data_IF_702666042299
#
_entry.id   IF_702666042299
#
_cell.length_a   1.000
_cell.length_b   1.000
_cell.length_c   1.000
_cell.angle_alpha   90.00
_cell.angle_beta   90.00
_cell.angle_gamma   90.00
#
_symmetry.space_group_name_H-M   'P 1'
#
loop_
_entity.id
_entity.type
_entity.pdbx_description
1 polymer ?
#
# COMPACT_ATOMS: atom_id res chain seq x y z
N UNK A 1 28.88 37.92 -34.97
CA UNK A 1 27.62 37.70 -35.25
C UNK A 1 27.80 36.45 -35.89
N UNK A 2 26.52 35.77 -35.44
CA UNK A 2 25.71 34.72 -34.80
C UNK A 2 26.27 33.32 -34.26
N UNK A 3 24.99 33.07 -33.23
CA UNK A 3 24.75 31.99 -32.54
C UNK A 3 25.00 30.59 -33.57
N UNK A 4 24.99 30.11 -32.85
CA UNK A 4 24.54 28.17 -33.22
C UNK A 4 23.75 27.49 -31.85
N UNK A 5 22.23 27.31 -31.99
CA UNK A 5 21.53 26.82 -30.67
C UNK A 5 21.64 25.71 -30.68
N UNK A 6 21.51 24.82 -29.51
CA UNK A 6 21.27 23.58 -29.00
C UNK A 6 19.85 23.26 -29.50
N UNK A 7 19.93 21.87 -30.22
CA UNK A 7 18.70 21.59 -30.25
C UNK A 7 17.87 20.71 -29.03
N UNK A 8 17.58 20.84 -28.61
CA UNK A 8 16.28 20.17 -27.48
C UNK A 8 15.05 19.42 -28.01
N UNK A 9 14.99 18.00 -27.66
CA UNK A 9 14.33 17.12 -28.42
C UNK A 9 13.03 16.66 -27.07
N UNK A 10 11.67 17.16 -27.37
CA UNK A 10 10.71 17.16 -26.56
C UNK A 10 10.32 15.70 -26.73
N UNK A 11 9.76 14.96 -25.27
CA UNK A 11 9.11 13.64 -25.56
C UNK A 11 7.27 14.22 -25.55
N UNK A 12 7.20 13.16 -26.87
CA UNK A 12 5.08 13.23 -27.28
C UNK A 12 4.78 12.42 -26.17
N UNK A 13 3.65 12.91 -25.63
CA UNK A 13 2.46 12.85 -24.86
C UNK A 13 1.64 13.47 -24.99
N UNK A 14 1.07 13.25 -26.49
CA UNK A 14 -0.89 13.30 -26.28
C UNK A 14 -1.21 11.96 -26.27
N UNK A 15 -2.21 12.05 -25.04
CA UNK A 15 -3.28 10.75 -25.27
C UNK A 15 -4.69 11.40 -25.83
N UNK A 16 -5.59 10.77 -27.12
CA UNK A 16 -6.34 11.12 -27.67
C UNK A 16 -7.17 9.97 -26.31
N UNK A 17 -8.21 10.70 -25.98
CA UNK A 17 -9.39 9.86 -25.01
C UNK A 17 -10.16 9.12 -26.35
N UNK A 18 -10.82 7.99 -26.24
CA UNK A 18 -11.72 7.45 -26.79
C UNK A 18 -11.92 6.24 -26.18
N UNK A 19 -12.51 4.95 -25.90
CA UNK A 19 -12.83 4.00 -25.79
C UNK A 19 -13.87 3.48 -24.90
N UNK A 20 -14.91 3.19 -24.91
CA UNK A 20 -15.95 2.49 -23.83
C UNK A 20 -16.26 1.30 -24.47
N UNK A 21 -15.96 0.35 -24.00
CA UNK A 21 -16.96 -1.35 -24.60
C UNK A 21 -18.39 -1.12 -23.41
N UNK A 22 -19.04 -1.06 -24.56
CA UNK A 22 -20.71 -1.53 -24.48
C UNK A 22 -20.84 -3.12 -23.96
N UNK A 23 -21.79 -3.11 -22.82
CA UNK A 23 -21.87 -4.32 -22.48
C UNK A 23 -23.10 -4.83 -23.12
N UNK A 24 -23.70 -5.51 -23.35
CA UNK A 24 -24.69 -6.17 -24.34
C UNK A 24 -25.62 -7.30 -23.24
N UNK A 25 -26.63 -6.54 -22.14
CA UNK A 25 -27.90 -7.55 -21.67
C UNK A 25 -28.63 -8.61 -22.53
N UNK A 26 -28.19 -9.87 -22.12
CA UNK A 26 -28.66 -11.06 -22.67
C UNK A 26 -30.17 -11.35 -21.84
N UNK A 27 -31.61 -11.04 -22.02
CA UNK A 27 -32.31 -11.81 -21.18
C UNK A 27 -32.36 -13.19 -21.60
N UNK A 28 -32.72 -14.03 -20.45
CA UNK A 28 -33.43 -15.20 -20.24
C UNK A 28 -34.37 -14.96 -19.49
N UNK A 29 -35.40 -15.62 -20.25
CA UNK A 29 -36.90 -15.69 -20.11
C UNK A 29 -37.06 -17.06 -18.85
N UNK A 30 -38.25 -16.92 -17.87
CA UNK A 30 -38.56 -17.39 -16.96
C UNK A 30 -39.21 -18.96 -17.46
N UNK A 31 -39.30 -19.42 -16.33
CA UNK A 31 -40.45 -20.77 -16.30
C UNK A 31 -40.41 -21.37 -15.18
N UNK A 32 -41.91 -20.91 -14.46
CA UNK A 32 -42.65 -20.96 -13.40
C UNK A 32 -43.17 -22.69 -12.95
N UNK A 33 -42.34 -23.09 -11.86
CA UNK A 33 -43.11 -24.33 -11.31
C UNK A 33 -43.44 -24.04 -10.00
N UNK A 34 -44.60 -24.28 -9.44
CA UNK A 34 -44.84 -24.03 -8.00
C UNK A 34 -44.75 -25.32 -7.29
N UNK A 35 -44.36 -25.41 -5.86
CA UNK A 35 -44.17 -26.77 -5.12
C UNK A 35 -44.11 -26.29 -3.84
N UNK A 36 -44.67 -26.37 -2.54
CA UNK A 36 -45.01 -26.86 -1.43
C UNK A 36 -43.89 -25.84 -0.09
N UNK A 37 -45.21 -25.45 0.57
CA UNK A 37 -45.12 -25.12 1.74
C UNK A 37 -43.72 -25.59 2.58
N UNK A 38 -42.49 -24.78 3.22
CA UNK A 38 -42.47 -25.14 4.74
C UNK A 38 -41.88 -24.06 5.21
N UNK A 39 -42.64 -23.93 6.61
CA UNK A 39 -42.20 -22.44 7.58
C UNK A 39 -40.78 -22.84 8.13
N UNK A 40 -40.35 -21.80 7.52
CA UNK A 40 -38.81 -21.43 8.15
C UNK A 40 -39.02 -19.86 8.65
N UNK A 41 -38.42 -19.90 9.43
CA UNK A 41 -38.34 -18.60 10.61
C UNK A 41 -37.84 -17.31 9.97
N UNK A 42 -38.60 -16.64 9.75
CA UNK A 42 -38.01 -14.88 9.53
C UNK A 42 -36.65 -14.66 10.57
N UNK A 43 -35.40 -14.93 10.34
CA UNK A 43 -35.01 -13.59 10.78
C UNK A 43 -33.52 -13.12 9.70
N UNK A 44 -34.50 -11.87 9.11
CA UNK A 44 -33.81 -10.89 8.64
C UNK A 44 -32.78 -10.25 9.33
N UNK A 45 -31.71 -10.74 9.05
CA UNK A 45 -30.37 -9.77 9.41
C UNK A 45 -30.07 -8.87 8.31
N UNK A 46 -30.31 -7.88 8.27
CA UNK A 46 -30.79 -6.48 7.12
C UNK A 46 -29.01 -6.21 7.42
N UNK A 47 -28.81 -6.48 6.16
CA UNK A 47 -27.51 -6.35 5.55
C UNK A 47 -27.18 -5.15 4.61
N UNK A 48 -27.97 -4.20 5.08
CA UNK A 48 -27.56 -2.57 4.50
C UNK A 48 -27.25 -2.03 5.50
N UNK A 49 -26.07 -1.58 6.25
CA UNK A 49 -25.57 -0.78 7.29
C UNK A 49 -25.22 1.43 5.87
N UNK A 50 -26.18 1.60 6.13
CA UNK A 50 -26.54 3.20 5.49
C UNK A 50 -25.43 3.84 5.64
N UNK A 51 -24.72 4.08 4.72
CA UNK A 51 -23.03 5.17 4.36
C UNK A 51 -23.16 6.02 5.47
N UNK A 52 -24.32 6.92 5.62
CA UNK A 52 -24.73 8.08 6.34
C UNK A 52 -24.41 7.67 7.84
N UNK A 53 -25.49 6.38 8.06
CA UNK A 53 -24.63 5.89 9.77
C UNK A 53 -23.50 5.08 9.79
N UNK A 54 -22.69 5.21 9.52
CA UNK A 54 -21.26 4.51 9.28
C UNK A 54 -20.42 5.75 9.30
N UNK A 55 -20.44 6.63 8.43
CA UNK A 55 -19.50 7.96 8.37
C UNK A 55 -19.51 8.53 10.20
N UNK A 56 -21.11 9.17 10.51
CA UNK A 56 -21.73 9.45 11.88
C UNK A 56 -21.25 8.28 12.92
N UNK A 57 -20.85 7.34 12.97
CA UNK A 57 -19.73 6.57 13.68
C UNK A 57 -18.81 6.58 14.17
N UNK A 58 -18.03 7.06 13.00
CA UNK A 58 -16.77 6.78 12.92
C UNK A 58 -15.93 8.14 13.63
N UNK A 59 -17.37 9.15 13.00
CA UNK A 59 -16.55 10.91 13.44
C UNK A 59 -17.11 10.77 14.93
N UNK A 60 -18.19 10.75 15.35
CA UNK A 60 -18.45 10.57 16.56
C UNK A 60 -17.24 9.70 17.77
N UNK A 61 -16.78 8.50 17.25
CA UNK A 61 -15.40 8.14 17.71
C UNK A 61 -14.50 8.95 18.03
N UNK A 62 -14.31 9.40 16.89
CA UNK A 62 -12.97 9.60 16.69
C UNK A 62 -13.04 11.34 17.58
N UNK A 63 -14.26 11.88 17.63
CA UNK A 63 -14.01 13.46 18.32
C UNK A 63 -13.39 12.72 19.97
N UNK A 64 -13.45 11.73 20.45
CA UNK A 64 -13.63 11.20 21.76
C UNK A 64 -12.26 10.95 21.87
N UNK A 65 -11.75 11.01 20.65
CA UNK A 65 -10.36 10.03 20.67
C UNK A 65 -9.02 10.72 21.73
N UNK A 66 -8.10 9.71 22.56
CA UNK A 66 -7.03 10.42 22.87
C UNK A 66 -6.04 11.14 21.95
N UNK A 67 -6.05 10.37 20.81
CA UNK A 67 -5.21 11.04 19.64
C UNK A 67 -5.46 12.00 18.85
N UNK A 68 -6.66 13.06 18.92
CA UNK A 68 -6.96 14.08 18.09
C UNK A 68 -5.71 14.60 18.48
N UNK A 69 -5.44 15.91 17.71
CA UNK A 69 -4.65 16.79 17.45
C UNK A 69 -4.75 17.73 16.97
N UNK A 70 -4.78 18.97 17.28
CA UNK A 70 -4.97 20.33 16.76
C UNK A 70 -3.81 20.84 15.24
N UNK A 71 -4.88 21.25 14.32
CA UNK A 71 -4.10 21.86 12.77
C UNK A 71 -2.98 22.76 13.22
N UNK A 72 -3.16 23.69 14.29
CA UNK A 72 -2.56 24.82 14.75
C UNK A 72 -1.23 24.40 14.81
N UNK A 73 -1.19 23.31 15.53
CA UNK A 73 0.23 22.78 16.25
C UNK A 73 1.21 22.34 14.82
N UNK A 74 0.58 22.03 13.67
CA UNK A 74 1.07 21.78 12.60
C UNK A 74 1.96 22.92 11.48
N UNK A 75 3.37 23.05 11.41
CA UNK A 75 3.89 23.97 9.80
C UNK A 75 4.05 23.29 8.84
N UNK A 76 2.71 22.99 7.77
CA UNK A 76 3.35 22.46 6.98
C UNK A 76 4.69 22.82 6.11
N UNK A 77 5.32 21.94 4.98
CA UNK A 77 6.14 21.59 4.73
C UNK A 77 5.45 21.59 2.90
N UNK A 78 6.54 20.76 2.68
CA UNK A 78 6.59 20.26 0.58
C UNK A 78 5.73 18.85 0.65
N UNK A 79 5.12 19.64 -0.39
CA UNK A 79 4.59 17.81 -1.01
C UNK A 79 5.34 17.03 -0.96
N UNK A 80 4.80 15.54 -0.67
CA UNK A 80 5.35 14.13 -0.84
C UNK A 80 4.71 13.40 -1.82
N UNK A 81 3.70 13.68 -2.00
CA UNK A 81 3.23 12.62 -2.99
C UNK A 81 1.41 12.88 -2.97
N UNK A 82 1.09 12.69 -4.21
CA UNK A 82 -0.29 13.17 -4.68
C UNK A 82 -0.96 11.53 -5.27
N UNK A 83 -1.95 11.32 -4.94
CA UNK A 83 -3.17 10.51 -5.31
C UNK A 83 -4.78 11.19 -5.87
N UNK A 84 -5.09 10.43 -6.45
CA UNK A 84 -6.62 11.12 -7.48
C UNK A 84 -7.46 11.07 -5.71
N UNK A 85 -6.91 10.38 -4.75
CA UNK A 85 -7.90 10.03 -3.24
C UNK A 85 -7.23 10.94 -2.39
N UNK A 86 -5.94 11.25 -2.50
CA UNK A 86 -4.80 11.84 -0.85
C UNK A 86 -3.71 12.16 -0.99
N UNK A 87 -3.42 13.48 -0.23
CA UNK A 87 -1.63 13.99 -0.58
C UNK A 87 -1.77 14.18 0.42
N UNK A 88 -0.23 13.53 0.70
CA UNK A 88 0.94 13.47 1.66
C UNK A 88 1.82 14.45 1.43
N UNK A 89 1.61 15.27 2.60
CA UNK A 89 2.92 16.67 3.01
C UNK A 89 3.68 15.80 4.31
N UNK A 90 4.77 16.66 3.92
CA UNK A 90 5.91 16.58 5.17
C UNK A 90 5.23 17.61 6.29
N UNK A 91 5.45 17.99 7.20
CA UNK A 91 4.86 18.79 8.18
C UNK A 91 5.81 18.38 9.43
N UNK A 92 6.15 19.79 10.33
CA UNK A 92 6.81 19.69 11.40
C UNK A 92 5.59 19.87 12.61
N UNK A 93 5.95 18.98 13.60
CA UNK A 93 5.20 19.46 14.67
C UNK A 93 6.14 18.91 16.05
N UNK A 94 5.45 20.07 16.77
CA UNK A 94 6.52 20.14 18.20
C UNK A 94 7.75 19.97 17.71
N UNK A 95 8.52 20.11 16.93
CA UNK A 95 10.09 20.50 16.13
C UNK A 95 10.21 18.92 15.78
N UNK A 96 9.21 17.80 15.36
CA UNK A 96 9.80 16.83 14.88
C UNK A 96 9.23 17.06 13.44
N UNK A 97 9.73 15.82 12.80
CA UNK A 97 9.29 15.67 11.18
C UNK A 97 7.96 14.94 11.31
N UNK A 98 6.71 15.28 10.37
CA UNK A 98 5.64 14.90 10.50
C UNK A 98 5.20 14.08 9.11
N UNK A 99 4.21 13.37 8.67
CA UNK A 99 4.09 12.92 7.83
C UNK A 99 2.16 12.82 7.88
N UNK A 100 1.87 14.27 6.94
CA UNK A 100 0.28 14.32 6.83
C UNK A 100 -0.03 13.67 5.75
N UNK A 101 -1.08 12.70 5.81
CA UNK A 101 -1.73 12.29 4.77
C UNK A 101 -3.43 13.17 5.11
N UNK A 102 -4.04 14.01 3.95
CA UNK A 102 -5.22 14.46 3.70
C UNK A 102 -5.95 13.89 2.34
N UNK A 103 -7.23 13.80 3.11
CA UNK A 103 -8.34 13.41 2.50
C UNK A 103 -9.07 14.10 0.84
N UNK A 104 -9.05 13.48 -0.08
CA UNK A 104 -9.43 14.47 -1.10
C UNK A 104 -8.35 15.50 -2.25
N UNK A 105 -9.23 15.61 -3.40
CA UNK A 105 -8.47 16.15 -4.07
C UNK A 105 -8.49 18.02 -4.04
N UNK A 106 -7.35 18.85 -2.79
CA UNK A 106 -7.30 19.92 -2.95
C UNK A 106 -6.62 20.80 -3.90
N UNK A 107 -7.45 21.87 -4.45
CA UNK A 107 -7.43 22.44 -5.59
C UNK A 107 -5.61 23.21 -4.86
N UNK A 108 -5.31 24.05 -6.22
CA UNK A 108 -3.75 24.74 -5.40
C UNK A 108 -4.45 26.27 -4.28
N UNK A 109 -5.51 26.51 -3.99
CA UNK A 109 -5.71 27.39 -3.20
C UNK A 109 -5.52 26.22 -1.98
N UNK A 110 -6.51 25.42 -2.39
CA UNK A 110 -6.74 24.75 -0.21
C UNK A 110 -4.84 24.42 -0.08
N UNK A 111 -4.42 23.23 -1.04
CA UNK A 111 -3.01 23.28 -1.18
C UNK A 111 -2.13 24.50 0.13
N UNK A 112 -2.63 25.70 -0.86
CA UNK A 112 -1.91 26.59 -0.50
C UNK A 112 -2.01 27.47 0.87
N UNK A 113 -2.97 27.12 0.98
CA UNK A 113 -4.22 27.67 2.45
C UNK A 113 -3.27 26.73 3.60
N UNK A 114 -3.46 25.30 3.13
CA UNK A 114 -3.20 24.14 4.38
C UNK A 114 -1.43 24.87 4.46
N UNK A 115 -0.48 24.97 3.51
CA UNK A 115 0.92 25.55 3.57
C UNK A 115 1.06 27.10 4.59
N UNK A 116 0.48 28.07 4.10
CA UNK A 116 0.54 29.02 4.62
C UNK A 116 -0.28 29.39 6.23
N UNK A 117 -0.60 28.44 6.72
CA UNK A 117 -1.41 28.44 8.69
C UNK A 117 -1.98 29.34 8.45
N UNK A 118 -2.71 30.33 7.49
CA UNK A 118 -3.96 31.18 7.15
C UNK A 118 -5.02 30.50 7.63
N UNK A 119 -5.86 31.08 8.55
CA UNK A 119 -7.00 30.37 8.75
C UNK A 119 -7.58 30.33 7.61
N UNK A 120 -8.08 28.97 7.46
CA UNK A 120 -8.52 28.43 6.54
C UNK A 120 -10.42 29.05 6.71
N UNK A 121 -10.97 30.30 5.52
CA UNK A 121 -11.78 30.57 6.04
C UNK A 121 -12.50 29.53 5.17
N UNK A 122 -13.94 29.60 5.91
CA UNK A 122 -14.46 28.68 5.34
C UNK A 122 -14.87 28.55 3.96
N UNK A 123 -14.26 28.00 2.87
CA UNK A 123 -14.67 28.14 1.28
C UNK A 123 -15.44 29.04 1.21
N UNK A 124 -14.97 30.38 0.51
CA UNK A 124 -16.66 31.41 0.33
C UNK A 124 -16.68 30.08 -0.91
N UNK A 125 -18.28 29.76 -0.75
CA UNK A 125 -19.12 28.88 -1.49
C UNK A 125 -18.18 28.69 -3.39
N UNK A 126 -17.20 28.03 -3.61
CA UNK A 126 -17.25 27.33 -4.73
C UNK A 126 -17.95 26.00 -4.25
N UNK A 127 -19.30 26.25 -4.05
CA UNK A 127 -19.77 24.16 -4.90
C UNK A 127 -18.95 23.46 -5.47
N UNK A 128 -18.18 23.12 -5.56
CA UNK A 128 -17.11 22.34 -6.58
C UNK A 128 -18.84 21.20 -7.37
N UNK A 129 -19.63 21.63 -8.31
CA UNK A 129 -20.50 20.67 -8.74
C UNK A 129 -19.88 18.99 -9.14
N UNK A 130 -19.06 18.09 -8.04
CA UNK A 130 -18.41 17.23 -8.13
C UNK A 130 -18.78 16.49 -6.58
N UNK A 131 -20.06 15.75 -7.07
CA UNK A 131 -20.77 15.00 -5.68
C UNK A 131 -20.06 15.02 -4.19
N UNK A 132 -20.54 15.54 -3.38
CA UNK A 132 -20.69 15.34 -1.93
C UNK A 132 -20.57 14.37 -1.51
N UNK A 133 -20.93 13.22 -2.67
CA UNK A 133 -20.63 11.80 -2.29
C UNK A 133 -19.73 11.18 -2.32
N UNK A 134 -18.78 11.66 -3.54
CA UNK A 134 -17.17 10.89 -3.53
C UNK A 134 -16.40 11.49 -2.61
N UNK A 135 -16.94 12.89 -2.09
CA UNK A 135 -15.99 13.69 -1.19
C UNK A 135 -16.31 12.96 -0.26
N UNK A 136 -17.38 12.64 0.53
CA UNK A 136 -17.91 11.60 1.76
C UNK A 136 -16.94 10.19 1.76
N UNK A 137 -17.01 9.61 0.61
CA UNK A 137 -16.55 8.52 0.75
C UNK A 137 -14.45 8.27 0.96
N UNK A 138 -14.42 9.30 0.12
CA UNK A 138 -13.05 9.73 0.80
C UNK A 138 -12.71 9.36 1.80
N UNK A 139 -13.33 11.05 2.60
CA UNK A 139 -13.38 10.93 4.11
C UNK A 139 -13.00 9.51 4.72
N UNK A 140 -14.53 9.23 4.59
CA UNK A 140 -14.92 7.53 5.30
C UNK A 140 -13.57 6.37 4.89
N UNK A 141 -13.03 6.19 3.68
CA UNK A 141 -11.85 5.78 3.84
C UNK A 141 -10.73 6.22 5.03
N UNK A 142 -11.11 7.18 4.81
CA UNK A 142 -9.70 7.86 5.48
C UNK A 142 -9.60 8.00 6.96
N UNK A 143 -11.04 7.95 7.46
CA UNK A 143 -11.67 7.69 8.97
C UNK A 143 -11.42 6.30 9.15
N UNK A 144 -11.72 4.90 8.36
CA UNK A 144 -11.51 4.39 8.72
C UNK A 144 -10.07 3.37 8.89
N UNK A 145 -9.16 4.09 7.98
CA UNK A 145 -7.65 4.12 8.06
C UNK A 145 -7.00 4.48 9.17
N UNK A 146 -7.56 5.83 9.96
CA UNK A 146 -7.23 5.86 11.13
C UNK A 146 -7.46 5.27 12.03
N UNK A 147 -8.96 4.76 12.01
CA UNK A 147 -9.64 3.83 12.89
C UNK A 147 -8.89 3.01 13.10
N UNK A 148 -7.79 2.19 12.14
CA UNK A 148 -7.14 0.83 12.41
C UNK A 148 -6.12 1.25 12.54
N UNK A 149 -5.53 2.00 12.26
CA UNK A 149 -3.51 2.91 12.68
C UNK A 149 -3.77 3.33 13.75
N UNK A 150 -5.53 3.87 14.66
CA UNK A 150 -5.24 3.64 16.27
C UNK A 150 -4.77 3.03 17.09
N UNK A 151 -5.21 1.86 16.56
CA UNK A 151 -5.02 0.45 17.10
C UNK A 151 -4.16 -0.25 16.83
N UNK A 152 -2.99 0.34 16.34
CA UNK A 152 -1.69 -0.82 16.10
C UNK A 152 -0.22 0.08 16.36
N UNK A 153 0.69 -0.76 16.93
CA UNK A 153 1.56 -0.34 17.64
C UNK A 153 2.87 -1.58 17.64
N UNK A 154 3.83 -0.95 16.98
CA UNK A 154 4.62 -2.09 16.66
C UNK A 154 6.25 -1.83 15.84
N UNK A 155 7.28 -1.87 16.63
CA UNK A 155 8.54 -1.08 16.44
C UNK A 155 8.61 -0.98 14.25
N UNK A 156 8.58 -2.46 13.84
CA UNK A 156 8.64 -2.57 12.49
C UNK A 156 7.76 -1.64 11.70
N UNK A 157 6.41 -1.34 12.15
CA UNK A 157 5.46 -0.29 11.57
C UNK A 157 5.33 1.32 11.83
N UNK A 158 5.14 1.58 10.69
CA UNK A 158 5.14 3.69 10.55
C UNK A 158 3.85 3.68 11.69
N UNK A 159 4.86 4.73 12.51
CA UNK A 159 3.74 4.65 14.00
C UNK A 159 3.07 5.88 13.27
N UNK A 160 1.66 5.79 13.80
CA UNK A 160 0.63 6.64 13.65
C UNK A 160 0.43 7.85 15.16
N UNK A 161 0.69 8.73 14.83
CA UNK A 161 1.17 9.80 15.94
C UNK A 161 -0.42 10.66 16.54
N UNK A 162 -1.63 10.78 15.24
CA UNK A 162 -2.77 11.24 15.83
C UNK A 162 -3.67 11.50 14.72
N UNK A 163 -4.44 12.11 15.05
CA UNK A 163 -5.03 12.93 13.60
C UNK A 163 -6.23 14.19 14.03
N UNK A 164 -6.24 15.14 12.95
CA UNK A 164 -7.28 16.24 13.29
C UNK A 164 -8.58 16.08 12.34
N UNK A 165 -9.02 16.22 12.73
CA UNK A 165 -10.34 15.79 12.38
C UNK A 165 -11.64 16.95 13.32
N UNK A 166 -11.84 17.39 11.71
CA UNK A 166 -12.98 19.18 12.17
C UNK A 166 -13.99 19.01 11.00
N UNK A 167 -15.03 19.40 11.35
CA UNK A 167 -16.51 19.24 10.55
C UNK A 167 -16.39 20.33 9.41
N UNK A 168 -15.44 21.16 9.67
CA UNK A 168 -15.26 22.18 8.48
C UNK A 168 -13.90 22.34 7.66
N UNK A 169 -13.25 20.97 7.94
CA UNK A 169 -12.06 21.21 7.20
C UNK A 169 -11.12 19.56 6.20
N UNK A 170 -10.61 19.80 6.26
CA UNK A 170 -9.91 18.53 5.75
C UNK A 170 -9.45 17.60 7.02
N UNK A 171 -9.74 16.34 6.88
CA UNK A 171 -9.68 15.05 8.00
C UNK A 171 -7.77 15.08 7.39
N UNK A 172 -7.00 15.10 8.45
CA UNK A 172 -5.61 14.83 8.38
C UNK A 172 -5.12 13.62 9.42
N UNK A 173 -4.39 12.47 8.88
CA UNK A 173 -4.05 11.87 9.29
C UNK A 173 -2.43 11.85 9.48
N UNK A 174 -2.11 11.67 10.83
CA UNK A 174 -0.46 12.13 11.24
C UNK A 174 0.61 10.67 11.41
N UNK A 175 1.31 10.65 11.16
CA UNK A 175 2.33 9.51 10.99
C UNK A 175 3.89 9.85 11.07
N UNK A 176 5.14 9.25 11.69
CA UNK A 176 6.26 9.26 11.62
C UNK A 176 6.75 9.93 10.10
N UNK A 177 7.60 10.81 10.40
CA UNK A 177 8.36 10.75 9.23
C UNK A 177 9.77 9.90 8.64
N UNK A 178 9.92 9.42 8.21
CA UNK A 178 11.07 8.64 7.59
C UNK A 178 12.23 9.21 6.68
N UNK A 179 13.27 9.68 6.93
CA UNK A 179 14.05 10.26 6.26
C UNK A 179 14.87 9.43 5.07
N UNK A 180 14.82 8.14 5.04
CA UNK A 180 15.30 7.36 4.37
C UNK A 180 14.54 7.22 3.10
N UNK A 181 13.44 7.50 2.86
CA UNK A 181 12.32 7.26 2.35
C UNK A 181 11.96 6.09 1.94
N UNK A 182 11.17 5.09 0.59
CA UNK A 182 11.11 4.28 0.68
C UNK A 182 12.35 3.51 0.11
N UNK A 183 12.15 2.01 0.00
CA UNK A 183 12.98 0.99 -0.43
C UNK A 183 13.15 0.87 -1.82
N UNK A 184 12.09 1.13 -2.65
CA UNK A 184 12.29 1.42 -4.14
C UNK A 184 12.90 2.40 -4.52
N UNK A 185 12.89 3.83 -4.05
CA UNK A 185 13.69 4.83 -4.56
C UNK A 185 14.88 4.70 -4.08
N UNK A 186 15.35 4.20 -3.15
CA UNK A 186 16.56 3.80 -2.08
C UNK A 186 17.33 3.05 -2.81
N UNK A 187 16.96 1.82 -3.61
CA UNK A 187 17.51 0.99 -4.69
C UNK A 187 17.91 2.04 -5.75
N UNK A 188 16.84 2.74 -6.30
CA UNK A 188 17.13 3.39 -7.74
C UNK A 188 18.22 4.66 -7.46
N UNK A 189 18.71 5.36 -5.73
CA UNK A 189 19.66 5.93 -5.77
C UNK A 189 20.77 5.54 -5.54
N UNK A 190 21.30 4.08 -4.80
CA UNK A 190 22.28 3.34 -4.82
C UNK A 190 22.82 2.88 -5.95
N UNK A 191 21.81 2.39 -7.37
CA UNK A 191 22.07 2.11 -8.69
C UNK A 191 23.25 3.20 -9.30
N UNK A 192 22.17 4.42 -8.97
CA UNK A 192 23.00 5.59 -9.76
C UNK A 192 24.47 6.07 -8.77
N UNK A 193 24.23 5.93 -7.73
CA UNK A 193 25.47 6.59 -6.88
C UNK A 193 26.48 5.13 -7.25
N UNK A 194 26.49 4.11 -7.39
CA UNK A 194 27.58 3.07 -7.40
C UNK A 194 27.65 2.51 -9.20
N UNK A 195 27.08 3.20 -9.92
CA UNK A 195 27.06 3.40 -11.63
C UNK A 195 26.88 2.05 -11.87
N UNK A 196 25.86 1.64 -11.56
CA UNK A 196 25.29 -0.22 -11.53
C UNK A 196 23.97 -0.50 -11.85
N UNK A 197 23.74 -1.14 -13.30
CA UNK A 197 22.20 -1.66 -13.48
C UNK A 197 21.37 -2.25 -12.40
N UNK A 198 22.18 -2.78 -11.80
CA UNK A 198 22.04 -3.70 -10.31
C UNK A 198 22.57 -3.51 -9.20
N UNK A 199 21.87 -3.39 -8.02
CA UNK A 199 22.65 -2.82 -6.96
C UNK A 199 21.51 -3.90 -5.81
N UNK A 200 22.34 -4.40 -4.96
CA UNK A 200 21.71 -5.34 -3.51
C UNK A 200 22.58 -5.08 -2.65
N UNK A 201 21.83 -4.71 -1.59
CA UNK A 201 23.19 -4.67 -0.25
C UNK A 201 23.53 -6.10 0.13
N UNK A 202 24.21 -6.27 1.49
CA UNK A 202 24.75 -7.18 2.22
C UNK A 202 24.10 -7.99 2.22
N UNK A 203 24.40 -9.31 2.32
CA UNK A 203 23.46 -10.53 3.29
C UNK A 203 22.76 -10.26 4.88
N UNK A 204 23.47 -9.68 5.72
CA UNK A 204 23.47 -9.16 7.10
C UNK A 204 22.26 -8.58 6.84
N UNK A 205 22.52 -7.31 6.12
CA UNK A 205 21.62 -6.10 6.01
C UNK A 205 19.85 -6.54 5.47
N UNK A 206 20.24 -7.83 4.36
CA UNK A 206 18.90 -8.32 3.87
C UNK A 206 18.11 -9.00 4.49
N UNK A 207 18.96 -9.54 5.43
CA UNK A 207 18.29 -11.05 6.64
C UNK A 207 17.42 -9.63 7.59
N UNK A 208 18.39 -8.64 7.93
CA UNK A 208 17.42 -7.49 8.97
C UNK A 208 16.51 -6.71 8.32
N UNK A 209 16.33 -6.63 7.15
CA UNK A 209 15.22 -6.20 6.66
C UNK A 209 13.97 -6.77 6.43
N UNK A 210 14.71 -7.98 5.37
CA UNK A 210 13.61 -9.56 5.77
C UNK A 210 12.54 -9.61 7.56
N UNK A 211 13.51 -9.88 8.29
CA UNK A 211 12.98 -10.22 9.71
C UNK A 211 12.35 -8.97 10.02
N UNK A 212 12.63 -8.01 9.76
CA UNK A 212 11.24 -6.27 9.88
C UNK A 212 10.24 -6.29 9.26
N UNK A 213 9.98 -7.12 8.11
CA UNK A 213 8.83 -6.61 7.21
C UNK A 213 8.18 -8.52 7.97
N UNK A 214 9.25 -9.52 8.05
CA UNK A 214 7.95 -10.23 8.72
C UNK A 214 7.55 -10.16 10.08
N UNK A 215 8.15 -9.84 10.92
CA UNK A 215 7.58 -9.41 12.24
C UNK A 215 6.35 -8.15 12.14
N UNK A 216 6.49 -7.22 11.55
CA UNK A 216 5.18 -6.59 11.25
C UNK A 216 4.20 -7.30 10.82
N UNK A 217 4.43 -8.32 9.49
CA UNK A 217 3.67 -9.01 8.90
C UNK A 217 2.71 -10.09 10.32
N UNK A 218 3.69 -10.52 10.57
CA UNK A 218 3.29 -11.51 11.92
C UNK A 218 2.17 -10.87 12.63
N UNK A 219 2.71 -9.27 13.48
CA UNK A 219 1.84 -8.58 14.27
C UNK A 219 0.55 -8.33 13.68
N UNK A 220 0.45 -8.35 12.20
CA UNK A 220 -0.67 -7.62 11.82
C UNK A 220 -1.79 -9.15 11.38
N UNK A 221 -1.23 -9.75 10.72
CA UNK A 221 -2.19 -11.18 10.73
C UNK A 221 -2.26 -11.84 12.13
N UNK A 222 -1.70 -12.02 13.52
CA UNK A 222 -2.31 -11.77 14.90
C UNK A 222 -3.35 -11.44 15.36
N UNK A 223 -4.02 -10.09 14.33
CA UNK A 223 -4.90 -9.05 14.79
C UNK A 223 -5.65 -9.27 13.53
N UNK A 224 -6.18 -10.36 12.62
CA UNK A 224 -6.42 -10.42 11.41
C UNK A 224 -6.47 -9.59 10.37
N UNK A 225 -5.51 -8.69 10.54
CA UNK A 225 -5.38 -7.40 9.57
C UNK A 225 -4.57 -7.92 8.38
N UNK A 226 -5.06 -8.13 7.37
CA UNK A 226 -4.03 -8.32 5.56
C UNK A 226 -3.62 -7.18 5.09
N UNK A 227 -2.53 -6.82 4.64
CA UNK A 227 -2.17 -5.58 4.61
C UNK A 227 -1.88 -5.53 2.66
N UNK A 228 -2.53 -6.37 1.91
CA UNK A 228 -3.04 -6.39 0.57
C UNK A 228 -1.96 -5.83 -0.44
N UNK A 229 -1.28 -4.48 0.01
CA UNK A 229 -0.34 -3.89 -1.03
C UNK A 229 0.51 -4.05 -0.26
N UNK A 230 1.52 -4.69 -0.08
CA UNK A 230 2.86 -5.36 0.63
C UNK A 230 4.06 -4.77 -0.81
N UNK A 231 4.81 -4.22 -0.78
CA UNK A 231 5.51 -3.69 -2.35
C UNK A 231 6.46 -2.69 -1.76
N UNK A 232 7.87 -2.63 -2.07
CA UNK A 232 9.13 -1.62 -1.75
C UNK A 232 8.46 -0.63 -1.56
N UNK A 233 7.89 0.05 -2.00
CA UNK A 233 6.92 1.96 -2.17
C UNK A 233 6.64 1.60 -0.75
N UNK A 234 6.04 0.70 -0.37
CA UNK A 234 5.32 0.96 1.32
C UNK A 234 6.26 0.27 2.66
N UNK A 235 7.99 0.41 1.79
CA UNK A 235 8.41 0.00 3.02
C UNK A 235 9.53 1.17 3.33
N UNK A 236 9.28 1.88 4.19
CA UNK A 236 10.13 3.05 4.68
C UNK A 236 11.06 2.97 5.45
N UNK A 237 11.96 3.37 5.04
CA UNK A 237 13.43 3.34 5.69
C UNK A 237 13.86 4.77 7.11
N UNK A 238 13.95 4.19 8.17
CA UNK A 238 14.46 4.88 9.27
C UNK A 238 16.23 5.85 8.42
N UNK A 239 16.15 6.81 9.44
CA UNK A 239 17.93 7.30 9.15
C UNK A 239 18.81 6.41 9.65
N UNK A 240 18.61 5.11 10.24
CA UNK A 240 19.69 4.50 10.33
C UNK A 240 19.37 2.98 9.49
N UNK A 241 18.68 3.07 8.30
CA UNK A 241 18.41 2.28 7.67
C UNK A 241 17.48 1.13 8.11
N UNK A 242 16.31 1.16 9.12
CA UNK A 242 15.86 -0.13 9.22
C UNK A 242 14.27 0.32 8.75
N UNK A 243 13.88 -1.16 8.02
CA UNK A 243 12.34 -0.53 7.90
C UNK A 243 11.66 -0.77 8.53
N UNK A 244 10.49 0.26 8.24
CA UNK A 244 9.14 0.12 8.79
C UNK A 244 8.25 0.06 7.70
N UNK A 245 7.43 -0.50 7.70
CA UNK A 245 6.25 -1.18 6.64
C UNK A 245 4.83 -0.05 7.31
N UNK A 246 4.35 0.49 5.87
CA UNK A 246 3.70 1.32 5.68
C UNK A 246 1.91 1.25 4.89
N UNK A 247 1.19 1.98 4.99
CA UNK A 247 0.21 2.23 3.83
C UNK A 247 -0.67 0.57 3.94
N UNK A 248 -0.87 0.09 5.01
CA UNK A 248 -1.73 -1.29 5.91
C UNK A 248 -2.77 -0.69 5.72
N UNK A 249 -3.27 0.50 5.60
CA UNK A 249 -4.79 1.26 5.48
C UNK A 249 -5.96 0.00 5.02
N UNK A 250 -5.55 -0.27 3.80
CA UNK A 250 -6.71 -1.02 3.23
C UNK A 250 -7.33 -2.61 3.48
N UNK A 251 -6.85 -2.67 4.91
CA UNK A 251 -6.93 -3.72 5.28
C UNK A 251 -8.35 -4.45 5.93
N UNK A 252 -9.21 -3.82 6.12
CA UNK A 252 -10.42 -4.15 6.72
C UNK A 252 -11.78 -3.61 6.16
N UNK A 253 -11.31 -2.94 4.95
CA UNK A 253 -12.80 -2.44 3.76
C UNK A 253 -13.32 -3.40 2.90
N UNK A 254 -12.19 -4.57 2.45
CA UNK A 254 -12.15 -5.48 1.75
C UNK A 254 -12.42 -7.19 2.29
N UNK A 255 -12.88 -7.07 3.29
CA UNK A 255 -12.91 -8.37 3.70
C UNK A 255 -14.67 -8.59 3.60
N UNK A 256 -15.25 -7.65 3.77
CA UNK A 256 -17.04 -7.91 3.96
C UNK A 256 -17.78 -7.23 2.35
N UNK A 257 -16.65 -7.02 1.07
CA UNK A 257 -17.34 -6.71 0.05
C UNK A 257 -16.41 -7.85 -0.53
N UNK A 258 -16.69 -9.00 -1.63
CA UNK A 258 -16.01 -9.37 -2.46
C UNK A 258 -16.15 -9.01 -3.30
N UNK A 259 -17.22 -7.75 -3.75
CA UNK A 259 -17.37 -6.85 -5.06
C UNK A 259 -16.72 -5.76 -5.22
N UNK A 260 -15.58 -5.82 -5.85
CA UNK A 260 -15.31 -4.25 -6.53
C UNK A 260 -14.05 -3.76 -6.03
N UNK A 261 -12.42 -5.02 -6.39
CA UNK A 261 -11.45 -4.02 -6.21
C UNK A 261 -11.54 -3.25 -7.23
N UNK A 262 -11.75 -1.73 -6.60
CA UNK A 262 -11.46 -0.45 -7.32
C UNK A 262 -9.90 -0.33 -7.80
N UNK A 263 -9.42 -0.41 -8.61
CA UNK A 263 -7.72 -1.22 -9.63
C UNK A 263 -7.76 0.89 -8.87
N UNK A 264 -6.87 1.11 -8.18
CA UNK A 264 -6.53 2.53 -8.05
C UNK A 264 -5.12 2.66 -8.16
N UNK A 265 -4.59 1.20 -8.00
CA UNK A 265 -2.85 1.08 -8.02
C UNK A 265 -2.51 1.33 -9.56
N UNK A 266 -1.47 2.18 -10.43
CA UNK A 266 -0.92 2.57 -11.28
C UNK A 266 0.50 1.25 -11.83
N UNK A 267 0.15 1.26 -13.20
CA UNK A 267 0.85 -0.40 -13.48
C UNK A 267 2.03 -0.63 -12.80
N UNK A 268 3.26 -0.22 -11.93
CA UNK A 268 4.01 -0.53 -11.51
C UNK A 268 3.56 -1.91 -10.03
N UNK A 269 2.41 -1.20 -9.59
CA UNK A 269 1.52 -2.19 -7.81
C UNK A 269 1.63 -3.92 -8.21
N UNK A 270 1.17 -3.96 -9.58
CA UNK A 270 0.71 -5.39 -10.04
C UNK A 270 1.94 -6.50 -9.88
N UNK A 271 3.25 -6.01 -9.55
CA UNK A 271 4.59 -7.22 -9.69
C UNK A 271 3.92 -7.72 -8.63
N UNK A 272 3.69 -7.31 -7.45
CA UNK A 272 3.61 -8.19 -5.85
C UNK A 272 2.71 -8.81 -5.81
N UNK A 273 1.50 -8.61 -6.87
CA UNK A 273 0.09 -9.18 -6.27
C UNK A 273 0.19 -10.88 -6.68
N UNK A 274 -0.40 -11.17 -5.73
CA UNK A 274 -0.91 -13.14 -5.88
C UNK A 274 -1.60 -13.39 -6.70
N UNK A 275 -1.28 -14.47 -7.40
CA UNK A 275 -1.96 -14.68 -8.34
C UNK A 275 -3.72 -15.13 -8.46
N UNK A 276 -4.10 -15.53 -6.84
CA UNK A 276 -5.45 -15.32 -6.77
C UNK A 276 -5.41 -14.18 -6.43
N UNK A 277 -5.41 -13.15 -6.24
CA UNK A 277 -5.80 -11.77 -5.80
C UNK A 277 -6.51 -11.42 -7.54
N UNK A 278 -5.61 -11.37 -8.51
CA UNK A 278 -5.67 -11.17 -10.06
C UNK A 278 -6.85 -11.80 -10.33
N UNK A 279 -6.94 -12.64 -10.12
CA UNK A 279 -8.00 -14.05 -11.12
C UNK A 279 -9.11 -13.64 -9.62
N UNK A 280 -9.46 -12.35 -8.95
CA UNK A 280 -10.89 -12.50 -8.03
C UNK A 280 -11.08 -13.49 -6.96
N UNK A 281 -10.40 -14.63 -6.94
CA UNK A 281 -10.65 -15.66 -5.92
C UNK A 281 -10.65 -15.64 -4.98
N UNK A 282 -11.62 -16.29 -3.92
CA UNK A 282 -11.18 -15.88 -2.20
C UNK A 282 -9.64 -15.93 -2.16
N UNK A 283 -9.35 -15.15 -0.83
CA UNK A 283 -8.12 -15.31 -0.74
C UNK A 283 -8.27 -14.89 0.81
N UNK A 284 -6.71 -15.29 1.99
CA UNK A 284 -6.67 -14.97 3.26
C UNK A 284 -5.14 -14.06 3.54
N UNK A 285 -4.72 -14.18 4.27
CA UNK A 285 -3.07 -13.51 4.88
C UNK A 285 -1.61 -13.93 3.94
N UNK A 286 -2.39 -15.14 3.06
CA UNK A 286 -1.02 -15.74 2.35
C UNK A 286 -0.78 -14.88 1.43
N UNK A 287 -1.65 -13.57 0.59
CA UNK A 287 -1.27 -12.96 -0.46
C UNK A 287 -0.22 -12.13 0.51
N UNK A 288 0.29 -11.33 1.34
CA UNK A 288 0.70 -10.89 2.02
C UNK A 288 2.28 -11.56 2.08
N UNK A 289 2.10 -12.39 2.48
CA UNK A 289 3.41 -13.93 2.21
C UNK A 289 4.03 -14.35 0.80
N UNK A 290 2.84 -14.48 0.05
CA UNK A 290 3.39 -14.02 -1.82
C UNK A 290 4.35 -12.42 -1.90
N UNK A 291 4.01 -11.42 -1.70
CA UNK A 291 4.67 -10.18 -1.79
C UNK A 291 5.84 -10.16 -0.73
N UNK A 292 5.77 -10.82 0.19
CA UNK A 292 6.98 -10.64 1.31
C UNK A 292 7.99 -11.32 0.36
N UNK A 293 8.19 -12.93 -0.39
CA UNK A 293 8.57 -13.42 -0.54
C UNK A 293 9.34 -12.61 -1.58
N UNK A 294 8.63 -12.09 -2.81
CA UNK A 294 8.84 -11.32 -3.80
C UNK A 294 9.64 -9.89 -4.08
N UNK A 295 9.28 -9.73 -2.47
CA UNK A 295 10.38 -8.16 -1.73
C UNK A 295 11.76 -8.66 -1.62
N UNK A 296 12.10 -10.21 -0.45
CA UNK A 296 13.36 -10.50 -0.49
C UNK A 296 13.76 -11.20 -1.45
N UNK A 297 13.26 -11.54 -2.95
CA UNK A 297 14.14 -11.69 -3.93
C UNK A 297 14.53 -9.90 -4.52
N UNK A 298 13.70 -9.04 -4.39
CA UNK A 298 14.43 -7.85 -5.09
C UNK A 298 15.26 -7.29 -4.45
N UNK A 299 15.21 -7.43 -3.00
CA UNK A 299 16.66 -6.98 -1.94
C UNK A 299 17.40 -8.28 -2.40
N UNK A 300 17.49 -8.94 -2.38
CA UNK A 300 18.66 -9.86 -2.42
C UNK A 300 19.11 -10.35 -3.99
N UNK A 301 18.77 -9.79 -5.05
CA UNK A 301 19.02 -10.08 -6.15
C UNK A 301 19.85 -8.71 -6.95
N UNK A 302 18.79 -7.36 -6.31
CA UNK A 302 18.90 -6.14 -6.91
C UNK A 302 17.89 -5.74 -7.69
N UNK A 303 17.20 -7.11 -8.39
CA UNK A 303 16.27 -6.85 -9.94
C UNK A 303 15.10 -6.91 -9.39
N UNK A 304 14.10 -6.73 -10.38
CA UNK A 304 12.38 -6.03 -10.17
C UNK A 304 12.06 -7.59 -10.65
N UNK A 305 11.21 -8.27 -9.88
CA UNK A 305 10.90 -9.68 -9.50
C UNK A 305 10.27 -9.64 -11.03
N UNK A 306 10.25 -11.05 -11.95
CA UNK A 306 9.67 -11.29 -13.40
C UNK A 306 10.31 -10.15 -14.24
N UNK A 307 11.95 -9.60 -13.82
CA UNK A 307 12.51 -9.03 -15.35
C UNK A 307 12.66 -9.02 -16.07
N UNK A 308 13.11 -10.92 -16.66
CA UNK A 308 12.79 -12.19 -17.56
C UNK A 308 11.90 -11.57 -18.40
N UNK A 309 10.58 -11.28 -18.01
CA UNK A 309 9.29 -11.24 -18.81
C UNK A 309 8.93 -9.94 -19.18
N UNK A 310 10.21 -8.73 -18.88
CA UNK A 310 10.42 -6.83 -19.51
C UNK A 310 9.99 -6.39 -18.06
N UNK A 311 9.97 -4.85 -18.65
CA UNK A 311 9.60 -4.37 -17.72
C UNK A 311 7.99 -3.61 -17.69
N UNK A 312 7.38 -4.22 -18.30
CA UNK A 312 5.60 -4.40 -18.43
C UNK A 312 5.61 -5.26 -17.25
N UNK A 313 4.57 -4.65 -16.59
CA UNK A 313 3.83 -5.38 -15.42
C UNK A 313 2.80 -6.01 -15.61
N UNK A 314 1.83 -5.40 -16.57
CA UNK A 314 0.63 -5.94 -17.01
C UNK A 314 1.25 -7.42 -17.54
N UNK A 315 2.20 -7.42 -18.16
CA UNK A 315 2.58 -8.73 -19.14
C UNK A 315 2.71 -9.85 -17.76
N UNK A 316 2.93 -9.88 -16.81
CA UNK A 316 2.80 -10.43 -15.65
C UNK A 316 1.04 -10.86 -15.44
N UNK A 317 -0.08 -9.87 -15.21
CA UNK A 317 -0.95 -10.25 -15.15
C UNK A 317 -1.25 -10.69 -16.58
N UNK A 318 -1.17 -10.52 -17.44
CA UNK A 318 -1.63 -11.27 -18.34
C UNK A 318 -1.23 -12.85 -18.58
N UNK A 319 -0.15 -13.43 -18.03
CA UNK A 319 0.32 -14.46 -17.89
C UNK A 319 -0.78 -15.43 -16.58
N UNK A 320 -1.02 -14.63 -15.34
CA UNK A 320 -1.70 -15.46 -14.10
C UNK A 320 -3.37 -15.77 -14.61
N UNK A 321 -3.76 -14.54 -15.83
CA UNK A 321 -5.46 -14.56 -16.54
C UNK A 321 -5.27 -15.70 -17.51
N UNK A 322 -4.09 -15.93 -17.62
CA UNK A 322 -4.20 -16.97 -18.86
C UNK A 322 -3.95 -18.56 -17.77
N UNK A 323 -3.93 -18.20 -16.88
CA UNK A 323 -3.24 -19.65 -16.05
C UNK A 323 -2.30 -19.72 -15.68
N UNK A 324 -1.04 -19.47 -16.22
CA UNK A 324 0.00 -19.31 -16.09
C UNK A 324 0.76 -19.14 -15.08
N UNK A 325 2.17 -19.47 -13.89
CA UNK A 325 2.32 -19.15 -13.13
C UNK A 325 4.09 -19.23 -13.01
N UNK A 326 3.84 -17.89 -13.52
CA UNK A 326 5.63 -18.10 -13.86
C UNK A 326 6.19 -17.55 -11.83
N UNK A 327 7.67 -18.16 -12.02
CA UNK A 327 8.31 -17.67 -10.72
C UNK A 327 9.32 -16.85 -11.19
N UNK A 328 10.04 -15.82 -10.35
CA UNK A 328 11.42 -15.61 -10.27
C UNK A 328 12.74 -16.49 -10.40
N UNK A 329 13.63 -16.44 -11.04
CA UNK A 329 14.71 -17.05 -11.09
C UNK A 329 15.85 -16.86 -10.42
N UNK A 330 15.96 -17.18 -9.54
CA UNK A 330 17.08 -17.37 -8.08
C UNK A 330 18.34 -17.53 -8.13
N UNK A 331 18.80 -17.61 -9.29
CA UNK A 331 20.60 -17.66 -9.47
C UNK A 331 21.40 -16.87 -8.92
N UNK A 332 20.52 -15.74 -9.08
CA UNK A 332 21.03 -14.43 -8.45
C UNK A 332 20.81 -14.02 -7.31
N UNK A 333 20.22 -14.91 -6.18
CA UNK A 333 19.69 -14.70 -4.96
C UNK A 333 21.06 -15.63 -4.32
N UNK A 334 21.24 -15.31 -2.57
CA UNK A 334 21.92 -16.21 -1.89
C UNK A 334 21.10 -17.88 -1.66
N UNK A 335 22.26 -18.71 -1.29
CA UNK A 335 21.56 -19.99 -1.85
C UNK A 335 20.72 -20.01 -0.37
N UNK A 336 21.25 -19.78 0.61
CA UNK A 336 20.71 -20.00 2.19
C UNK A 336 19.01 -19.47 1.78
N UNK A 337 18.74 -17.97 1.12
CA UNK A 337 16.61 -17.56 1.46
C UNK A 337 16.72 -18.04 0.21
N UNK A 338 17.32 -18.83 -0.98
CA UNK A 338 16.31 -19.53 -2.20
C UNK A 338 15.13 -20.47 -1.36
N UNK A 339 15.36 -21.30 -0.58
CA UNK A 339 13.94 -22.12 -0.15
C UNK A 339 13.04 -21.35 0.28
N UNK A 340 13.47 -20.47 0.97
CA UNK A 340 12.20 -19.33 2.08
C UNK A 340 11.50 -18.60 0.86
N UNK A 341 12.21 -18.01 -0.01
CA UNK A 341 11.63 -17.07 -0.85
C UNK A 341 10.69 -18.21 -1.94
N UNK A 342 11.21 -19.52 -2.18
CA UNK A 342 10.18 -20.19 -3.02
C UNK A 342 9.05 -21.00 -2.47
N UNK A 343 9.33 -21.34 -1.10
CA UNK A 343 8.14 -21.25 -0.35
C UNK A 343 6.98 -20.23 -0.02
N UNK A 344 7.87 -19.35 0.04
CA UNK A 344 6.58 -17.75 -0.05
C UNK A 344 5.73 -17.98 -1.00
N UNK A 345 6.54 -18.11 -2.31
CA UNK A 345 5.37 -17.84 -3.43
C UNK A 345 4.91 -19.09 -4.22
N UNK A 346 4.85 -19.88 -3.29
CA UNK A 346 4.02 -21.44 -3.57
C UNK A 346 2.95 -20.93 -4.39
N UNK A 347 2.77 -22.17 -5.19
CA UNK A 347 1.35 -22.28 -6.54
C UNK A 347 -0.26 -22.07 -5.38
N UNK A 348 0.02 -23.26 -4.68
CA UNK A 348 -1.28 -23.40 -3.63
C UNK A 348 -0.55 -22.26 -2.36
N UNK A 349 -1.84 -21.37 -2.27
CA UNK A 349 -1.39 -20.80 -1.04
C UNK A 349 -1.86 -20.98 0.17
N UNK A 350 -2.04 -22.45 0.45
CA UNK A 350 -2.16 -22.58 1.50
C UNK A 350 -0.66 -23.35 1.94
N UNK A 351 0.20 -24.04 1.13
CA UNK A 351 1.17 -24.39 1.36
C UNK A 351 2.08 -23.28 1.88
N UNK A 352 2.13 -22.30 1.41
CA UNK A 352 3.11 -20.91 1.72
C UNK A 352 3.17 -20.81 3.19
N UNK A 353 4.05 -20.41 3.90
CA UNK A 353 4.24 -20.80 5.26
C UNK A 353 3.62 -19.46 5.66
N UNK A 354 3.38 -19.56 7.56
CA UNK A 354 2.95 -18.11 7.86
C UNK A 354 3.91 -17.24 7.91
N UNK A 355 4.16 -15.75 8.59
CA UNK A 355 4.80 -14.78 8.54
C UNK A 355 5.87 -15.33 9.62
N UNK A 356 5.20 -16.12 10.56
CA UNK A 356 6.28 -16.50 11.94
C UNK A 356 7.08 -17.87 11.13
N UNK A 357 6.71 -18.48 10.67
CA UNK A 357 7.48 -19.52 9.67
C UNK A 357 8.56 -19.12 9.00
N UNK A 358 8.87 -18.11 8.06
CA UNK A 358 9.20 -17.88 7.91
C UNK A 358 10.58 -16.59 8.78
N UNK A 359 9.96 -16.22 9.99
CA UNK A 359 10.84 -15.80 10.67
C UNK A 359 12.17 -16.38 11.30
N UNK A 360 11.11 -17.94 11.35
CA UNK A 360 12.47 -18.90 11.68
C UNK A 360 13.27 -19.67 10.92
N UNK A 361 12.61 -19.48 10.09
CA UNK A 361 13.64 -19.78 8.45
C UNK A 361 14.79 -18.57 8.79
N UNK A 362 14.52 -17.31 8.76
CA UNK A 362 15.47 -16.15 8.73
C UNK A 362 16.95 -16.96 9.94
N UNK A 363 15.94 -17.07 11.38
CA UNK A 363 16.66 -16.86 12.32
C UNK A 363 18.06 -17.90 12.18
N UNK A 364 17.43 -19.10 11.63
CA UNK A 364 18.59 -20.27 11.31
C UNK A 364 19.53 -19.59 10.10
N UNK A 365 19.24 -18.97 9.58
CA UNK A 365 20.41 -18.79 8.15
C UNK A 365 21.05 -17.31 9.08
N UNK A 366 20.35 -16.79 9.66
CA UNK A 366 21.42 -16.02 10.87
C UNK A 366 22.55 -16.30 11.59
N UNK A 367 21.98 -17.35 12.42
CA UNK A 367 22.71 -18.20 13.13
C UNK A 367 23.82 -18.80 12.98
N UNK A 368 23.72 -19.18 10.82
CA UNK A 368 24.35 -19.71 10.43
C UNK A 368 25.86 -18.70 9.40
N UNK A 369 25.37 -17.63 9.49
CA UNK A 369 25.83 -16.51 8.79
C UNK A 369 26.91 -16.05 10.40
N UNK A 370 26.45 -16.10 11.37
CA UNK A 370 27.16 -15.59 12.81
C UNK A 370 28.05 -16.40 13.23
N UNK A 371 28.12 -18.01 12.83
CA UNK A 371 29.32 -18.60 13.20
C UNK A 371 29.81 -18.81 12.02
N UNK A 372 29.92 -18.41 11.45
CA UNK A 372 31.08 -18.67 10.33
C UNK A 372 32.67 -17.91 11.00
N UNK A 373 33.40 -18.50 11.02
CA UNK A 373 34.88 -18.21 11.80
C UNK A 373 35.57 -17.18 10.55
N UNK A 374 36.25 -16.34 11.17
CA UNK A 374 37.31 -15.55 10.48
C UNK A 374 37.89 -16.86 9.80
N UNK A 375 38.48 -17.13 8.76
CA UNK A 375 38.94 -18.14 8.55
C UNK A 375 39.58 -17.24 7.17
N UNK A 376 40.23 -16.43 7.19
CA UNK A 376 41.20 -16.19 6.19
C UNK A 376 42.56 -14.83 6.99
N UNK A 377 43.67 -15.47 7.47
CA UNK A 377 45.15 -15.00 7.66
C UNK A 377 45.23 -14.54 6.19
#
# INVERSE_FOLDING_TARGET
MSVVGTSIVEPAWKVTSSFVPQISTSTCDGDEVEGSMGRAVTGSTDCSEDSTTRHQRLWARALDSRWKLSRTDFKMKKELSRTLKSTLYQATWQGVDVVVKCAGLHDEETSRQLQSNQDLQPANGVLRNGDDQEDREISDELLHEIDLLSSLRHPDLVMFLGACIDPHLPIMCVTDFLPGGDLERYFMFQRKKHDVATWRPGLRQVLQWSSAIGRALNYLHDRDVVHRDLKPLNLLLTKHLEIKVSDFGISRLMARECDGYSMTGGIGSWRYMAPEVVRHHAYDQKVDIYAYGLIMYFMSSGKAPFHQLGPDAEAILRQYIRGKEPRPVLLDCPTKLRPIMAAAWHVNPAERPSAQDVLENLDLVQTSVSCAPCAQM
#
